data_IF_429369281645
#
_entry.id   IF_429369281645
#
_cell.length_a   1.000
_cell.length_b   1.000
_cell.length_c   1.000
_cell.angle_alpha   90.00
_cell.angle_beta   90.00
_cell.angle_gamma   90.00
#
_symmetry.space_group_name_H-M   'P 1'
#
loop_
_entity.id
_entity.type
_entity.pdbx_description
1 polymer ?
#
# COMPACT_ATOMS: atom_id res chain seq x y z
N UNK A 1 12.80 6.10 5.07
CA UNK A 1 11.68 6.33 4.03
C UNK A 1 12.09 7.35 3.23
N UNK A 2 11.62 7.74 2.24
CA UNK A 2 11.73 9.29 1.92
C UNK A 2 10.60 10.23 2.16
N UNK A 3 10.53 11.58 1.94
CA UNK A 3 9.76 12.69 2.01
C UNK A 3 8.74 12.42 1.58
N UNK A 4 7.64 12.66 2.23
CA UNK A 4 5.99 12.58 1.72
C UNK A 4 6.01 13.39 0.28
N UNK A 5 6.72 14.35 -0.16
CA UNK A 5 6.56 14.58 -1.32
C UNK A 5 7.37 13.91 -2.42
N UNK A 6 8.63 13.20 -2.64
CA UNK A 6 8.91 11.81 -2.88
C UNK A 6 8.23 11.43 -3.53
N UNK A 7 6.68 10.78 -2.87
CA UNK A 7 5.51 9.50 -2.95
C UNK A 7 4.95 10.77 -3.95
N UNK A 8 4.43 11.90 -3.39
CA UNK A 8 3.62 12.85 -4.18
C UNK A 8 4.04 12.99 -5.56
N UNK A 9 5.49 12.80 -5.53
CA UNK A 9 5.39 13.37 -7.23
C UNK A 9 6.25 12.16 -7.84
N UNK A 10 6.23 10.72 -7.23
CA UNK A 10 5.78 9.82 -8.10
C UNK A 10 4.93 9.66 -8.86
N UNK A 11 3.39 9.84 -7.60
CA UNK A 11 2.30 9.75 -8.49
C UNK A 11 2.05 10.46 -9.18
N UNK A 12 2.05 11.59 -9.25
CA UNK A 12 1.59 12.66 -9.92
C UNK A 12 1.78 12.04 -11.45
N UNK A 13 3.74 11.64 -11.43
CA UNK A 13 4.17 11.26 -12.70
C UNK A 13 3.49 10.40 -13.25
N UNK A 14 2.47 9.15 -12.33
CA UNK A 14 2.75 7.94 -13.03
C UNK A 14 1.18 8.49 -13.75
N UNK A 15 0.28 9.85 -13.14
CA UNK A 15 -1.10 9.66 -13.82
C UNK A 15 -1.01 10.41 -14.77
N UNK A 16 0.22 11.36 -14.74
CA UNK A 16 0.64 12.37 -16.47
C UNK A 16 0.73 11.33 -17.46
N UNK A 17 1.40 9.67 -17.56
CA UNK A 17 1.18 8.72 -18.24
C UNK A 17 0.12 8.27 -18.60
N UNK A 18 -1.29 8.42 -17.97
CA UNK A 18 -1.96 7.30 -18.16
C UNK A 18 -3.19 8.30 -18.59
N UNK A 19 -3.87 8.47 -19.49
CA UNK A 19 -5.35 8.99 -20.00
C UNK A 19 -6.21 9.52 -19.12
N UNK A 20 -7.04 8.25 -19.02
CA UNK A 20 -8.03 7.91 -17.85
C UNK A 20 -8.40 6.56 -17.16
N UNK A 21 -9.01 6.71 -16.32
CA UNK A 21 -9.51 5.53 -15.14
C UNK A 21 -8.80 5.48 -14.26
N UNK A 22 -8.99 4.61 -13.65
CA UNK A 22 -8.67 3.99 -11.84
C UNK A 22 -7.13 2.70 -11.94
N UNK A 23 -6.10 3.79 -11.41
CA UNK A 23 -4.93 2.68 -10.77
C UNK A 23 -5.29 2.04 -9.60
N UNK A 24 -5.05 0.71 -9.76
CA UNK A 24 -5.28 -0.36 -8.52
C UNK A 24 -4.01 -0.75 -8.48
N UNK A 25 -3.43 -0.49 -6.86
CA UNK A 25 -1.63 -0.58 -6.61
C UNK A 25 -2.37 -1.46 -4.99
N UNK A 26 -2.23 -3.05 -5.27
CA UNK A 26 -2.31 -4.07 -4.45
C UNK A 26 -1.27 -4.45 -3.61
N UNK A 27 -1.53 -3.83 -2.22
CA UNK A 27 0.15 -4.03 -1.47
C UNK A 27 -0.12 -5.98 -1.23
N UNK A 28 1.08 -6.26 -0.71
CA UNK A 28 1.18 -7.77 -0.06
C UNK A 28 0.53 -8.10 1.06
N UNK A 29 0.19 -9.30 1.10
CA UNK A 29 -0.36 -9.58 2.63
C UNK A 29 0.50 -10.88 3.41
N UNK A 30 0.19 -11.21 4.42
CA UNK A 30 1.18 -12.34 5.16
C UNK A 30 1.83 -13.55 4.21
N UNK A 31 2.39 -13.89 3.80
CA UNK A 31 2.90 -15.63 3.28
C UNK A 31 2.82 -16.48 4.03
N UNK A 32 2.51 -17.63 3.88
CA UNK A 32 2.70 -18.74 5.01
C UNK A 32 3.48 -19.56 4.61
N UNK A 33 4.66 -19.96 5.08
CA UNK A 33 5.69 -20.99 5.03
C UNK A 33 5.23 -22.28 4.60
N UNK A 34 4.60 -22.78 5.73
CA UNK A 34 4.23 -24.36 5.72
C UNK A 34 2.57 -24.60 6.25
N UNK A 35 2.12 -23.91 7.30
CA UNK A 35 0.58 -23.34 7.84
C UNK A 35 0.38 -22.07 7.99
N UNK A 36 -0.98 -21.67 7.63
CA UNK A 36 -1.55 -20.15 7.45
C UNK A 36 -0.78 -19.33 9.05
N UNK A 37 -0.56 -19.62 10.05
CA UNK A 37 -0.44 -19.00 11.49
C UNK A 37 1.59 -18.50 11.21
N UNK A 38 2.04 -19.12 10.49
CA UNK A 38 3.62 -19.22 10.51
C UNK A 38 3.86 -18.44 9.74
N UNK A 39 4.35 -17.47 8.82
CA UNK A 39 3.97 -16.40 7.87
C UNK A 39 5.81 -16.55 7.93
N UNK A 40 6.68 -15.64 6.63
CA UNK A 40 7.51 -15.09 6.41
C UNK A 40 7.54 -13.81 6.88
N UNK A 41 8.82 -12.72 7.34
CA UNK A 41 8.77 -12.01 7.76
C UNK A 41 8.27 -11.28 6.35
N UNK A 42 7.19 -9.96 6.89
CA UNK A 42 6.62 -9.19 6.15
C UNK A 42 7.48 -8.49 5.23
N UNK A 43 7.17 -8.29 3.81
CA UNK A 43 7.52 -7.38 3.09
C UNK A 43 6.36 -6.66 1.56
N UNK A 44 6.53 -5.60 1.57
CA UNK A 44 5.37 -4.83 0.83
C UNK A 44 5.71 -5.12 -0.33
N UNK A 45 5.20 -5.03 -1.27
CA UNK A 45 5.32 -4.90 -2.78
C UNK A 45 6.05 -3.97 -3.51
N UNK A 46 6.58 -3.95 -4.38
CA UNK A 46 8.37 -3.13 -4.43
C UNK A 46 6.87 -1.61 -5.43
N UNK A 47 6.13 -1.96 -6.26
CA UNK A 47 5.28 -0.81 -6.64
C UNK A 47 4.65 -0.53 -5.54
N UNK A 48 3.47 -0.45 -4.49
CA UNK A 48 3.42 -0.23 -3.43
C UNK A 48 3.87 0.62 -2.69
N UNK A 49 5.20 0.02 -2.11
CA UNK A 49 6.17 1.01 -1.08
C UNK A 49 7.01 2.14 -2.21
N UNK A 50 7.44 1.69 -3.45
CA UNK A 50 7.15 3.06 -4.28
C UNK A 50 6.60 4.20 -4.59
N UNK A 51 5.54 4.06 -4.37
CA UNK A 51 4.49 5.00 -4.39
C UNK A 51 3.60 5.57 -3.18
N UNK A 52 3.70 4.61 -2.33
CA UNK A 52 2.81 4.82 -0.82
C UNK A 52 3.54 4.65 0.18
N UNK A 53 4.92 4.19 -0.24
CA UNK A 53 5.76 4.42 1.24
C UNK A 53 5.28 3.36 2.25
N UNK A 54 4.01 2.95 2.60
CA UNK A 54 3.59 2.11 3.48
C UNK A 54 3.87 0.80 3.56
N UNK A 55 4.02 0.14 4.65
CA UNK A 55 4.70 -1.04 4.48
C UNK A 55 3.99 -2.16 5.72
N UNK A 56 2.81 -1.96 5.95
CA UNK A 56 1.89 -2.42 5.88
C UNK A 56 1.11 -3.53 5.30
N UNK A 57 0.84 -4.71 6.09
CA UNK A 57 0.09 -5.65 5.32
C UNK A 57 -1.36 -5.31 5.03
N UNK A 58 -1.94 -6.17 4.13
CA UNK A 58 -3.63 -5.93 3.83
C UNK A 58 -4.53 -4.65 3.05
N UNK A 59 -3.26 -3.76 2.74
CA UNK A 59 -3.03 -2.40 2.26
C UNK A 59 -3.68 -2.51 0.55
N UNK A 60 -4.56 -1.45 0.01
CA UNK A 60 -4.97 -1.52 -1.18
C UNK A 60 -5.10 -0.16 -1.20
N UNK A 61 -4.26 0.51 -2.47
CA UNK A 61 -4.18 2.10 -3.21
C UNK A 61 -4.86 1.79 -3.91
N UNK A 62 -5.41 3.40 -4.39
CA UNK A 62 -6.26 4.10 -5.91
C UNK A 62 -6.22 5.57 -5.71
N UNK A 63 -6.08 4.98 -7.28
CA UNK A 63 -5.55 6.67 -8.06
C UNK A 63 -6.61 6.96 -8.58
N UNK A 64 -7.59 8.01 -8.53
CA UNK A 64 -8.41 7.95 -9.88
C UNK A 64 -7.62 9.23 -10.71
N UNK A 65 -7.89 8.75 -12.04
CA UNK A 65 -6.75 9.76 -12.76
C UNK A 65 -7.63 10.79 -13.63
N UNK A 66 -9.01 10.85 -13.24
CA UNK A 66 -9.67 12.21 -13.60
C UNK A 66 -9.89 12.98 -13.05
N UNK A 67 -9.96 12.58 -11.57
CA UNK A 67 -10.34 13.67 -10.16
C UNK A 67 -9.21 13.75 -9.70
N UNK A 68 -8.39 13.02 -9.37
CA UNK A 68 -6.85 12.69 -9.18
C UNK A 68 -6.75 12.39 -7.41
N UNK A 69 -8.00 11.95 -6.76
CA UNK A 69 -8.01 11.54 -5.24
C UNK A 69 -7.03 10.20 -5.55
N UNK A 70 -6.56 10.34 -3.86
CA UNK A 70 -5.73 8.95 -4.15
C UNK A 70 -6.36 8.49 -2.25
N UNK A 71 -6.85 7.65 -2.64
CA UNK A 71 -7.12 6.57 -0.99
C UNK A 71 -6.45 5.33 -0.95
N UNK A 72 -6.41 5.18 0.19
CA UNK A 72 -5.51 4.11 1.08
C UNK A 72 -7.04 3.08 1.94
N UNK A 73 -6.62 2.28 1.49
CA UNK A 73 -7.77 1.25 2.28
C UNK A 73 -6.83 0.44 2.83
N UNK A 74 -7.44 0.14 4.32
CA UNK A 74 -6.26 -1.08 4.92
C UNK A 74 -7.68 -1.69 6.21
N UNK A 75 -7.36 -2.36 6.56
CA UNK A 75 -8.24 -2.75 8.36
C UNK A 75 -7.67 -1.72 9.66
N UNK A 76 -8.86 -1.78 10.22
CA UNK A 76 -8.90 -0.91 11.18
C UNK A 76 -8.14 -1.56 12.25
N UNK A 77 -7.38 -1.49 13.06
CA UNK A 77 -6.51 -1.28 13.91
C UNK A 77 -7.34 -1.49 15.27
N UNK A 78 -7.55 -3.22 15.47
CA UNK A 78 -8.18 -3.53 16.78
C UNK A 78 -7.46 -3.21 17.97
N UNK A 79 -7.54 -3.58 19.10
CA UNK A 79 -7.13 -3.40 20.65
C UNK A 79 -5.96 -4.45 20.82
N UNK A 80 -6.40 -5.73 20.31
CA UNK A 80 -5.37 -6.96 20.10
C UNK A 80 -4.67 -6.35 19.46
N UNK A 81 -4.32 -5.75 18.44
CA UNK A 81 -3.20 -5.51 17.40
C UNK A 81 -2.60 -4.89 17.86
N UNK A 82 -3.13 -3.78 18.65
CA UNK A 82 -1.91 -2.51 19.73
C UNK A 82 -1.45 -4.00 20.53
N UNK A 83 -2.10 -4.45 21.27
CA UNK A 83 -1.39 -5.23 22.58
C UNK A 83 -0.02 -5.82 21.76
N UNK A 84 -0.46 -6.31 20.78
CA UNK A 84 0.57 -7.64 20.22
C UNK A 84 1.35 -7.65 19.15
N UNK A 85 1.29 -6.31 17.99
CA UNK A 85 2.18 -5.97 16.75
C UNK A 85 2.84 -4.40 17.17
N UNK A 86 1.41 -3.69 18.25
CA UNK A 86 2.37 -2.35 18.08
C UNK A 86 1.72 -1.23 17.53
#
# INVERSE_FOLDING_TARGET
MFNRDTYITRRQKLTQNIQDGIILLLGNVDSPMNYADNTYHFRQDSNFLYFFGLDFQKLAGVIDVESGEEIIFGVDVDMEDIIWMG
#
